data_IF_116009413763
#
_entry.id   IF_116009413763
#
_cell.length_a   1.000
_cell.length_b   1.000
_cell.length_c   1.000
_cell.angle_alpha   90.00
_cell.angle_beta   90.00
_cell.angle_gamma   90.00
#
_symmetry.space_group_name_H-M   'P 1'
#
loop_
_entity.id
_entity.type
_entity.pdbx_description
1 polymer ?
#
# COMPACT_ATOMS: atom_id res chain seq x y z
N UNK A 1 -17.50 6.95 9.37
CA UNK A 1 -18.61 6.70 7.83
C UNK A 1 -19.93 7.44 8.38
N UNK A 2 -20.52 7.81 7.34
CA UNK A 2 -21.73 8.77 7.53
C UNK A 2 -22.85 8.11 7.51
N UNK A 3 -23.75 8.25 8.14
CA UNK A 3 -25.67 8.00 8.53
C UNK A 3 -26.18 7.59 7.09
N UNK A 4 -26.07 7.85 5.99
CA UNK A 4 -26.39 7.66 4.86
C UNK A 4 -25.96 6.27 3.98
N UNK A 5 -24.86 5.30 4.63
CA UNK A 5 -23.95 4.41 4.35
C UNK A 5 -24.42 3.37 4.66
N UNK A 6 -24.79 3.78 6.23
CA UNK A 6 -25.15 2.36 7.37
C UNK A 6 -26.82 2.10 7.24
N UNK A 7 -27.56 3.06 6.95
CA UNK A 7 -28.99 3.10 6.10
C UNK A 7 -29.03 2.11 4.33
N UNK A 8 -27.72 2.24 3.98
CA UNK A 8 -27.61 1.63 2.21
C UNK A 8 -27.78 0.04 2.52
N UNK A 9 -26.61 -0.19 3.83
CA UNK A 9 -25.99 -2.03 3.45
C UNK A 9 -26.77 -2.63 4.80
N UNK A 10 -27.59 -1.89 5.29
CA UNK A 10 -28.57 -2.77 6.26
C UNK A 10 -27.28 -3.57 7.52
N UNK A 11 -25.95 -2.90 7.76
CA UNK A 11 -25.22 -3.17 8.82
C UNK A 11 -25.65 -2.79 9.68
N UNK A 12 -24.91 -3.75 10.81
CA UNK A 12 -25.24 -3.45 12.10
C UNK A 12 -24.45 -2.73 13.23
N UNK A 13 -24.52 -2.44 13.74
CA UNK A 13 -23.52 -1.21 14.80
C UNK A 13 -22.36 -1.98 15.23
N UNK A 14 -23.12 -3.21 15.62
CA UNK A 14 -21.90 -4.33 16.12
C UNK A 14 -21.23 -4.66 15.42
N UNK A 15 -21.33 -5.61 13.86
CA UNK A 15 -20.58 -5.26 12.83
C UNK A 15 -19.40 -4.26 12.71
N UNK A 16 -20.57 -3.18 12.66
CA UNK A 16 -19.68 -2.18 12.29
C UNK A 16 -18.17 -1.93 13.17
N UNK A 17 -18.73 -2.06 14.57
CA UNK A 17 -17.56 -1.47 15.54
C UNK A 17 -16.79 -2.90 15.67
N UNK A 18 -17.34 -4.14 15.23
CA UNK A 18 -15.96 -5.71 15.12
C UNK A 18 -15.34 -5.66 13.85
N UNK A 19 -15.57 -5.04 12.77
CA UNK A 19 -14.93 -4.58 11.59
C UNK A 19 -13.49 -3.43 11.77
N UNK A 20 -13.95 -2.27 12.65
CA UNK A 20 -13.35 -1.29 13.01
C UNK A 20 -12.11 -1.68 13.71
N UNK A 21 -12.63 -2.65 14.99
CA UNK A 21 -11.81 -3.30 16.12
C UNK A 21 -11.07 -3.88 15.32
N UNK A 22 -11.10 -4.90 14.07
CA UNK A 22 -10.39 -5.85 13.55
C UNK A 22 -9.35 -4.89 12.95
N UNK A 23 -10.08 -3.84 12.09
CA UNK A 23 -8.34 -3.19 11.55
C UNK A 23 -7.51 -2.45 11.87
N UNK A 24 -8.11 -1.89 13.90
CA UNK A 24 -7.16 -1.46 14.33
C UNK A 24 -6.16 -2.46 14.86
N UNK A 25 -6.81 -3.46 15.15
CA UNK A 25 -5.74 -4.96 15.43
C UNK A 25 -4.86 -5.32 14.27
N UNK A 26 -5.28 -5.53 12.89
CA UNK A 26 -4.56 -5.50 11.73
C UNK A 26 -3.58 -4.38 11.46
N UNK A 27 -3.73 -3.39 11.44
CA UNK A 27 -2.47 -2.07 11.40
C UNK A 27 -1.86 -2.30 12.76
N UNK A 28 -2.03 -2.49 13.81
CA UNK A 28 -1.34 -2.77 14.94
C UNK A 28 -0.02 -3.60 14.61
N UNK A 29 -0.44 -4.56 13.70
CA UNK A 29 -0.25 -6.11 13.94
C UNK A 29 0.95 -5.61 12.76
N UNK A 30 0.98 -5.38 11.32
CA UNK A 30 1.79 -4.43 10.39
C UNK A 30 2.49 -3.68 10.69
N UNK A 31 2.12 -2.98 11.25
CA UNK A 31 3.37 -1.27 12.15
C UNK A 31 4.42 -2.09 13.00
N UNK A 32 4.11 -3.36 13.34
CA UNK A 32 4.96 -4.32 14.83
C UNK A 32 5.98 -4.61 13.20
N UNK A 33 5.49 -5.22 12.26
CA UNK A 33 6.53 -6.03 11.42
C UNK A 33 7.37 -5.36 10.46
N UNK A 34 6.89 -3.93 10.25
CA UNK A 34 7.56 -2.94 9.95
C UNK A 34 8.59 -2.07 11.04
N UNK A 35 8.14 -1.87 11.62
CA UNK A 35 9.24 -1.51 12.86
C UNK A 35 10.19 -2.25 13.38
N UNK A 36 10.03 -4.00 12.96
CA UNK A 36 11.16 -5.02 12.93
C UNK A 36 11.92 -5.33 11.92
N UNK A 37 11.15 -4.57 10.54
CA UNK A 37 12.00 -5.06 9.48
C UNK A 37 13.07 -3.40 9.25
N UNK A 38 12.79 -2.35 9.66
CA UNK A 38 13.29 -1.42 9.58
C UNK A 38 14.04 -0.62 10.97
N UNK A 39 14.47 -1.65 11.72
CA UNK A 39 15.27 -1.48 13.15
C UNK A 39 16.19 0.13 12.74
N UNK A 40 16.45 0.66 13.81
CA UNK A 40 17.24 1.57 13.76
C UNK A 40 18.74 0.74 14.22
N UNK A 41 19.97 1.27 13.28
CA UNK A 41 21.07 0.77 13.03
C UNK A 41 22.19 1.87 13.14
N UNK A 42 22.33 2.59 14.51
CA UNK A 42 23.31 3.79 14.76
C UNK A 42 24.69 3.64 14.36
N UNK A 43 25.07 2.17 14.20
CA UNK A 43 26.59 1.92 14.10
C UNK A 43 26.97 2.24 12.93
N UNK A 44 26.11 2.34 11.16
CA UNK A 44 26.68 2.74 10.32
C UNK A 44 26.83 4.39 10.09
N UNK A 45 27.85 4.62 8.64
CA UNK A 45 27.61 5.56 8.20
C UNK A 45 26.78 7.12 8.31
N UNK A 46 26.82 7.82 8.48
CA UNK A 46 25.26 9.07 8.77
C UNK A 46 24.81 8.94 7.71
N UNK A 47 25.18 8.96 6.70
CA UNK A 47 24.15 8.90 5.55
C UNK A 47 23.34 8.04 5.24
N UNK A 48 23.62 6.48 5.83
CA UNK A 48 22.73 5.72 5.75
C UNK A 48 21.87 5.48 7.35
N UNK A 49 22.57 6.33 8.39
CA UNK A 49 21.43 6.39 9.43
C UNK A 49 19.96 7.46 9.24
N UNK A 50 20.58 8.27 8.38
CA UNK A 50 19.72 9.58 7.55
C UNK A 50 18.63 9.13 6.72
N UNK A 51 19.04 8.28 5.97
CA UNK A 51 18.02 7.17 5.28
C UNK A 51 17.24 6.84 5.46
N UNK A 52 17.56 5.66 6.72
CA UNK A 52 16.77 4.84 7.21
C UNK A 52 15.99 5.89 8.75
N UNK A 53 16.33 6.41 9.09
CA UNK A 53 15.32 7.67 10.00
C UNK A 53 14.33 8.24 8.60
N UNK A 54 14.77 8.38 7.79
CA UNK A 54 14.25 8.99 7.11
C UNK A 54 12.75 7.98 6.47
N UNK A 55 12.65 6.61 5.67
CA UNK A 55 11.94 5.98 5.39
C UNK A 55 11.10 5.30 6.90
N UNK A 56 11.68 5.29 7.97
CA UNK A 56 11.43 5.43 9.23
C UNK A 56 10.03 5.89 9.41
N UNK A 57 10.60 7.27 9.20
CA UNK A 57 9.27 8.48 9.28
C UNK A 57 8.22 8.58 8.96
N UNK A 58 8.37 8.11 7.56
CA UNK A 58 7.09 8.33 6.68
C UNK A 58 6.26 6.84 6.97
N UNK A 59 6.90 5.49 7.18
CA UNK A 59 6.62 4.38 7.29
C UNK A 59 5.72 4.24 8.50
N UNK A 60 6.35 4.53 9.75
CA UNK A 60 5.62 4.61 10.91
C UNK A 60 4.78 5.55 11.77
N UNK A 61 4.31 6.34 10.05
CA UNK A 61 3.51 7.62 11.19
C UNK A 61 2.43 7.07 11.82
N UNK A 62 2.68 7.33 13.61
CA UNK A 62 0.57 6.97 13.82
C UNK A 62 -0.25 7.87 12.72
N UNK A 63 -1.08 7.13 13.50
CA UNK A 63 -2.75 7.15 12.42
C UNK A 63 -2.81 6.65 11.41
N UNK A 64 -1.73 6.24 10.84
CA UNK A 64 -1.64 5.65 9.17
C UNK A 64 -2.86 4.36 9.36
N UNK A 65 -3.82 4.46 8.52
CA UNK A 65 -5.25 3.53 8.68
C UNK A 65 -4.76 1.94 7.99
N UNK A 66 -3.49 1.55 7.67
CA UNK A 66 -3.29 0.33 6.84
C UNK A 66 -3.80 -0.57 6.06
N UNK A 67 -4.91 0.53 5.21
CA UNK A 67 -5.82 0.01 4.47
C UNK A 67 -5.74 -1.35 3.76
N UNK A 68 -4.37 -0.95 2.91
CA UNK A 68 -4.01 -1.96 1.83
C UNK A 68 -3.11 -3.23 2.48
N UNK A 69 -2.35 -3.01 3.71
CA UNK A 69 -2.18 -4.48 4.11
C UNK A 69 -3.02 -4.95 5.08
N UNK A 70 -3.89 -4.00 5.47
CA UNK A 70 -4.84 -4.81 6.46
C UNK A 70 -6.06 -5.46 5.35
N UNK A 71 -6.36 -4.92 4.14
CA UNK A 71 -7.08 -5.68 3.60
C UNK A 71 -6.28 -7.17 2.68
N UNK A 72 -5.12 -7.38 2.53
CA UNK A 72 -3.99 -8.18 2.67
C UNK A 72 -4.31 -9.47 3.76
N UNK A 73 -4.21 -9.06 4.88
CA UNK A 73 -4.60 -10.07 5.99
C UNK A 73 -6.20 -10.37 6.29
N UNK A 74 -7.01 -9.43 5.94
CA UNK A 74 -8.60 -10.16 5.57
C UNK A 74 -8.46 -11.07 4.59
N UNK A 75 -7.54 -10.83 3.81
CA UNK A 75 -7.59 -11.88 2.78
C UNK A 75 -7.19 -13.39 3.19
N UNK A 76 -6.15 -13.28 3.98
CA UNK A 76 -5.90 -14.39 4.58
C UNK A 76 -7.05 -15.13 5.47
N UNK A 77 -7.34 -14.16 6.19
CA UNK A 77 -8.87 -14.83 7.01
C UNK A 77 -9.71 -15.50 6.35
N UNK A 78 -10.02 -14.47 5.10
CA UNK A 78 -11.52 -15.32 3.52
C UNK A 78 -11.33 -16.39 3.63
N UNK A 79 -9.65 -16.87 2.96
CA UNK A 79 -8.87 -18.51 2.62
C UNK A 79 -9.00 -18.80 3.86
N UNK A 80 -8.76 -18.53 5.35
CA UNK A 80 -8.08 -20.11 6.09
C UNK A 80 -7.25 -19.99 6.49
N UNK A 81 -6.38 -19.26 6.27
CA UNK A 81 -4.90 -19.58 6.05
C UNK A 81 -4.19 -18.44 7.16
N UNK A 82 -2.92 -18.78 7.66
CA UNK A 82 -2.57 -18.07 8.77
C UNK A 82 -1.85 -16.78 8.49
N UNK A 83 -2.07 -15.90 9.27
CA UNK A 83 -1.81 -14.12 9.28
C UNK A 83 -0.64 -14.24 8.95
N UNK A 84 0.19 -14.66 9.44
CA UNK A 84 1.53 -14.72 9.64
C UNK A 84 2.20 -15.15 7.87
N UNK A 85 1.69 -15.74 7.50
CA UNK A 85 2.08 -16.56 6.06
C UNK A 85 1.75 -15.41 5.08
N UNK A 86 0.97 -14.31 5.15
CA UNK A 86 0.68 -13.23 4.44
C UNK A 86 1.27 -12.12 4.77
N UNK A 87 1.49 -12.42 5.84
CA UNK A 87 2.34 -10.50 6.99
C UNK A 87 3.72 -9.74 6.16
N UNK A 88 4.84 -10.99 5.33
CA UNK A 88 5.67 -10.37 4.62
C UNK A 88 5.26 -9.47 3.46
N UNK A 89 4.31 -9.73 2.59
CA UNK A 89 3.57 -9.62 1.26
C UNK A 89 2.76 -8.30 2.02
N UNK A 90 2.24 -8.04 3.12
CA UNK A 90 1.39 -6.68 3.49
C UNK A 90 1.99 -5.69 3.80
N UNK A 91 3.38 -5.79 4.18
CA UNK A 91 4.52 -5.61 5.12
C UNK A 91 4.88 -4.86 3.67
N UNK A 92 5.41 -5.65 2.53
CA UNK A 92 6.17 -4.96 1.39
C UNK A 92 4.82 -3.77 0.64
N UNK A 93 3.53 -4.26 0.79
CA UNK A 93 2.42 -3.47 -0.20
C UNK A 93 2.47 -2.13 0.60
N UNK A 94 2.73 -1.85 2.25
CA UNK A 94 2.94 -0.98 2.36
C UNK A 94 4.25 0.39 2.48
N UNK A 95 5.19 -0.78 2.53
CA UNK A 95 6.45 -0.07 1.42
C UNK A 95 6.15 0.77 0.48
N UNK A 96 5.24 0.07 -0.95
CA UNK A 96 4.81 0.49 -1.74
C UNK A 96 4.13 1.49 -1.97
N UNK A 97 3.25 1.78 -0.74
CA UNK A 97 2.46 2.78 -0.79
C UNK A 97 3.31 4.07 -0.33
N UNK A 98 3.74 3.78 1.02
CA UNK A 98 4.50 4.82 1.35
C UNK A 98 5.59 5.45 0.56
N UNK A 99 6.25 4.66 -0.67
CA UNK A 99 7.49 5.20 -1.08
C UNK A 99 6.41 6.22 -2.20
N UNK A 100 5.03 5.95 -2.28
CA UNK A 100 4.61 6.60 -3.67
C UNK A 100 3.84 8.46 -2.86
N UNK A 101 3.92 8.16 -1.43
CA UNK A 101 3.76 9.51 -0.52
C UNK A 101 4.69 10.35 -0.75
N UNK A 102 5.62 9.69 -0.23
CA UNK A 102 6.91 10.14 -0.26
C UNK A 102 7.34 10.82 -1.59
N UNK A 103 7.11 10.80 -2.58
CA UNK A 103 7.42 10.88 -4.05
C UNK A 103 6.14 11.60 -3.99
N UNK A 104 5.44 12.21 -4.39
CA UNK A 104 4.12 12.92 -4.69
C UNK A 104 4.27 13.83 -3.82
N UNK A 105 4.74 13.78 -2.60
CA UNK A 105 4.98 14.99 -1.90
C UNK A 105 5.97 16.29 -2.37
N UNK A 106 6.90 15.20 -3.02
CA UNK A 106 7.88 16.37 -3.79
C UNK A 106 7.77 17.89 -3.97
N UNK A 107 8.44 18.68 -4.43
CA UNK A 107 8.17 20.23 -5.24
C UNK A 107 8.02 19.97 -6.50
N UNK A 108 8.74 18.86 -7.55
CA UNK A 108 8.26 18.22 -8.48
C UNK A 108 7.33 17.73 -8.60
N UNK A 109 6.41 17.41 -7.90
CA UNK A 109 5.12 16.77 -7.99
C UNK A 109 3.91 17.80 -7.49
N UNK A 110 3.73 17.07 -6.42
CA UNK A 110 2.27 17.99 -5.68
C UNK A 110 3.02 19.11 -4.89
N UNK A 111 4.02 19.17 -4.61
CA UNK A 111 4.83 19.90 -3.44
C UNK A 111 3.89 20.44 -1.85
N UNK A 112 3.79 18.94 -1.69
CA UNK A 112 2.90 18.81 -0.83
C UNK A 112 3.67 19.54 1.01
N UNK A 113 3.21 20.58 2.07
CA UNK A 113 4.03 20.43 3.16
C UNK A 113 4.14 19.89 4.06
N UNK A 114 2.45 19.11 4.28
CA UNK A 114 2.45 18.54 5.38
C UNK A 114 1.29 17.27 4.79
N UNK A 115 1.86 16.57 5.75
CA UNK A 115 0.64 14.72 5.69
C UNK A 115 0.35 14.25 6.88
N UNK A 116 -0.84 14.05 6.45
CA UNK A 116 -1.57 14.03 7.97
C UNK A 116 -1.14 14.85 9.15
N UNK A 117 -1.29 16.09 9.17
CA UNK A 117 -0.93 16.83 9.57
C UNK A 117 0.77 17.10 10.48
N UNK A 118 1.83 16.27 9.79
CA UNK A 118 2.96 16.33 10.06
C UNK A 118 3.79 16.83 8.83
N UNK A 119 4.93 17.51 8.68
CA UNK A 119 5.78 17.94 7.64
C UNK A 119 5.90 16.90 6.71
N UNK A 120 5.61 16.91 5.48
CA UNK A 120 6.23 16.12 4.33
C UNK A 120 7.50 15.42 4.70
N UNK A 121 8.19 14.03 4.17
CA UNK A 121 9.50 13.77 3.98
C UNK A 121 10.11 14.88 3.57
N UNK A 122 10.17 15.47 2.40
CA UNK A 122 11.62 16.52 2.06
C UNK A 122 11.30 17.96 2.93
N UNK A 123 10.66 17.86 3.30
CA UNK A 123 10.68 18.86 4.68
C UNK A 123 11.09 18.99 5.73
N UNK A 124 10.75 17.57 6.53
CA UNK A 124 11.65 16.94 7.70
C UNK A 124 12.81 16.46 7.28
N UNK A 125 13.35 16.62 5.87
CA UNK A 125 14.66 16.32 5.88
C UNK A 125 14.98 16.64 4.60
N UNK A 126 15.34 16.86 3.31
CA UNK A 126 15.55 17.30 2.41
C UNK A 126 15.19 16.69 1.20
N UNK A 127 14.99 16.82 -0.15
CA UNK A 127 14.68 16.62 -1.30
C UNK A 127 15.05 15.34 -1.89
N UNK A 128 16.68 15.28 -1.45
CA UNK A 128 17.50 14.41 -2.34
C UNK A 128 17.25 12.90 -0.82
N UNK A 129 16.88 13.08 0.27
CA UNK A 129 17.05 11.98 1.39
C UNK A 129 15.17 11.55 1.18
N UNK A 130 14.78 12.16 0.89
CA UNK A 130 13.22 11.56 0.52
C UNK A 130 13.40 11.54 -0.73
N UNK A 131 14.13 11.24 -1.52
CA UNK A 131 13.68 10.90 -3.11
C UNK A 131 14.41 9.41 -2.41
N UNK A 132 15.79 8.97 -2.08
CA UNK A 132 16.77 8.16 -1.91
C UNK A 132 15.57 7.41 -0.84
N UNK A 133 14.77 7.80 0.31
CA UNK A 133 13.83 6.69 1.16
C UNK A 133 12.78 6.26 0.11
N UNK A 134 12.49 6.92 -0.32
CA UNK A 134 10.88 6.28 -1.36
C UNK A 134 12.06 5.43 -2.58
N UNK A 135 12.95 5.37 -3.13
CA UNK A 135 13.88 4.17 -3.83
C UNK A 135 13.99 2.95 -3.28
N UNK A 136 14.21 3.35 -2.11
CA UNK A 136 14.73 2.23 -0.82
C UNK A 136 13.29 1.25 -0.67
N UNK A 137 12.14 2.45 -0.15
CA UNK A 137 11.37 1.30 0.18
C UNK A 137 10.59 0.46 -0.82
N UNK A 138 10.89 1.25 -2.00
CA UNK A 138 10.11 1.00 -3.69
C UNK A 138 11.15 -0.65 -3.49
N UNK A 139 12.44 -0.73 -3.89
CA UNK A 139 13.14 -1.80 -3.69
C UNK A 139 13.27 -2.76 -2.47
N UNK A 140 12.98 -2.47 -1.19
CA UNK A 140 13.16 -3.05 -0.28
C UNK A 140 12.00 -3.95 -0.31
N UNK A 141 10.67 -3.62 -0.95
CA UNK A 141 9.30 -3.90 -0.55
C UNK A 141 9.30 -5.80 -2.05
N UNK A 142 10.14 -5.47 -2.88
CA UNK A 142 10.74 -6.52 -3.52
C UNK A 142 11.65 -7.40 -3.07
N UNK A 143 12.57 -7.21 -2.29
CA UNK A 143 13.94 -7.99 -1.16
C UNK A 143 12.44 -8.89 -0.21
N UNK A 144 11.63 -7.96 0.42
CA UNK A 144 11.06 -8.43 1.54
C UNK A 144 10.61 -9.50 0.63
N UNK A 145 9.84 -10.04 -0.38
CA UNK A 145 8.64 -10.53 -0.94
C UNK A 145 9.95 -11.60 -1.37
N UNK A 146 10.83 -11.36 -1.94
CA UNK A 146 11.77 -12.20 -2.59
C UNK A 146 12.49 -13.53 -1.47
N UNK A 147 12.68 -12.62 -0.03
CA UNK A 147 13.14 -13.11 1.12
C UNK A 147 12.15 -14.44 1.50
N UNK A 148 11.29 -13.69 2.06
CA UNK A 148 10.16 -14.30 3.04
C UNK A 148 9.50 -15.70 2.49
N UNK A 149 9.37 -15.46 1.29
CA UNK A 149 8.69 -16.59 -0.32
C UNK A 149 9.66 -17.33 -0.33
N UNK A 150 11.30 -17.54 -0.43
CA UNK A 150 12.15 -18.43 -1.02
C UNK A 150 12.20 -19.56 -1.23
N UNK A 151 11.36 -20.19 -0.19
CA UNK A 151 10.81 -22.01 -0.59
C UNK A 151 9.93 -22.06 -1.19
N UNK A 152 9.09 -21.28 -1.52
CA UNK A 152 8.15 -21.34 -2.37
C UNK A 152 8.04 -20.27 -3.69
N UNK A 153 9.48 -20.47 -4.82
CA UNK A 153 9.64 -19.91 -5.34
C UNK A 153 8.58 -19.37 -6.50
N UNK A 154 7.48 -20.38 -6.84
CA UNK A 154 6.25 -19.99 -7.95
C UNK A 154 5.73 -18.83 -7.55
N UNK A 155 5.20 -19.17 -5.77
CA UNK A 155 4.54 -18.24 -5.38
C UNK A 155 5.58 -16.67 -5.41
N UNK A 156 6.47 -16.63 -5.14
CA UNK A 156 7.28 -15.38 -5.01
C UNK A 156 7.13 -14.76 -6.31
N UNK A 157 7.78 -15.44 -7.04
CA UNK A 157 8.04 -15.30 -8.60
C UNK A 157 6.95 -14.40 -9.44
N UNK A 158 5.36 -15.60 -9.04
CA UNK A 158 4.26 -14.62 -9.74
C UNK A 158 3.75 -13.60 -8.49
N UNK A 159 4.40 -13.41 -7.48
CA UNK A 159 3.42 -12.09 -6.59
C UNK A 159 4.29 -11.08 -6.80
N UNK A 160 5.55 -11.34 -7.22
CA UNK A 160 6.68 -9.83 -7.84
C UNK A 160 6.18 -9.47 -9.19
N UNK A 161 5.91 -10.30 -10.20
CA UNK A 161 5.19 -9.97 -11.28
C UNK A 161 4.49 -9.18 -11.20
N UNK A 162 2.94 -9.51 -10.29
CA UNK A 162 1.99 -8.88 -10.53
C UNK A 162 1.99 -7.58 -9.86
N UNK A 163 3.02 -7.43 -8.75
CA UNK A 163 2.87 -6.23 -8.09
C UNK A 163 3.96 -5.12 -8.80
N UNK A 164 4.94 -5.60 -9.50
CA UNK A 164 5.64 -5.27 -10.81
C UNK A 164 4.39 -4.81 -11.91
N UNK A 165 3.52 -5.14 -12.19
CA UNK A 165 3.09 -4.40 -12.87
C UNK A 165 1.47 -3.47 -12.18
N UNK A 166 1.34 -3.75 -11.22
CA UNK A 166 0.58 -3.33 -10.20
C UNK A 166 0.83 -1.67 -10.07
N UNK A 167 2.47 -1.41 -9.88
CA UNK A 167 3.22 -0.35 -9.23
C UNK A 167 3.87 0.78 -10.63
N UNK A 168 4.10 -0.60 -11.59
CA UNK A 168 4.61 -0.17 -12.54
C UNK A 168 4.16 1.24 -13.54
N UNK A 169 5.08 0.85 -14.99
CA UNK A 169 4.25 1.77 -16.21
C UNK A 169 2.72 1.84 -16.52
N UNK A 170 2.37 0.65 -16.42
CA UNK A 170 0.52 0.23 -16.50
C UNK A 170 0.06 -0.17 -15.44
N UNK A 171 0.54 0.64 -14.04
CA UNK A 171 -0.47 0.87 -12.96
C UNK A 171 -0.12 2.03 -12.21
N UNK A 172 0.12 1.76 -10.68
CA UNK A 172 0.48 3.16 -10.26
C UNK A 172 1.10 4.37 -10.39
N UNK A 173 2.47 3.96 -11.05
CA UNK A 173 2.99 5.23 -11.80
C UNK A 173 2.42 5.71 -13.07
N UNK A 174 2.11 4.60 -14.02
CA UNK A 174 1.16 5.41 -14.82
C UNK A 174 0.16 6.27 -14.58
N UNK A 175 -0.06 5.75 -13.61
CA UNK A 175 -1.53 6.34 -13.09
C UNK A 175 -1.42 7.69 -12.83
N UNK A 176 0.17 8.30 -11.81
CA UNK A 176 0.49 9.37 -11.49
C UNK A 176 1.02 9.81 -12.29
N UNK A 177 1.50 9.49 -13.64
CA UNK A 177 1.74 10.18 -15.11
C UNK A 177 0.63 11.08 -15.24
N UNK A 178 -0.53 9.99 -15.44
CA UNK A 178 -1.65 10.73 -16.11
C UNK A 178 -1.99 11.99 -15.48
N UNK A 179 -2.58 11.73 -14.47
CA UNK A 179 -2.88 13.00 -13.22
C UNK A 179 -1.82 14.17 -13.21
N UNK A 180 -0.71 13.72 -13.41
CA UNK A 180 0.22 15.12 -13.65
C UNK A 180 0.30 15.68 -14.61
N UNK A 181 0.25 14.83 -16.01
CA UNK A 181 -0.44 15.52 -17.06
C UNK A 181 -1.12 16.02 -17.46
N UNK A 182 -2.77 15.99 -16.47
CA UNK A 182 -4.05 15.76 -16.40
C UNK A 182 -4.20 17.81 -15.16
N UNK A 183 -3.36 17.62 -14.81
CA UNK A 183 -3.36 19.63 -14.03
C UNK A 183 -2.84 20.50 -15.21
N UNK A 184 -2.86 20.03 -15.83
CA UNK A 184 -2.47 20.97 -17.53
C UNK A 184 -3.68 21.23 -18.14
N UNK A 185 -4.66 20.37 -18.20
CA UNK A 185 -5.43 19.81 -19.14
C UNK A 185 -6.92 19.79 -18.98
N UNK A 186 -7.71 19.69 -19.63
CA UNK A 186 -9.07 19.37 -19.19
C UNK A 186 -9.19 17.60 -20.02
N UNK A 187 -9.21 17.04 -18.97
CA UNK A 187 -9.30 15.46 -18.88
C UNK A 187 -10.67 15.00 -19.18
N UNK A 188 -10.99 13.94 -19.82
CA UNK A 188 -12.37 13.18 -20.17
C UNK A 188 -12.59 12.36 -19.24
N UNK A 189 -13.76 11.99 -19.18
CA UNK A 189 -14.61 10.87 -18.13
C UNK A 189 -13.62 9.56 -18.01
N UNK A 190 -13.18 8.94 -19.22
CA UNK A 190 -12.73 8.03 -19.39
C UNK A 190 -11.03 8.02 -18.88
N UNK A 191 -10.45 9.06 -19.17
CA UNK A 191 -9.20 9.70 -18.63
C UNK A 191 -8.90 9.21 -17.35
N UNK A 192 -10.30 10.23 -16.92
CA UNK A 192 -10.48 10.38 -15.38
C UNK A 192 -10.34 8.38 -14.50
N UNK A 193 -11.29 7.32 -15.04
CA UNK A 193 -11.55 6.57 -14.92
C UNK A 193 -10.35 5.78 -14.56
N UNK A 194 -9.44 5.89 -15.80
CA UNK A 194 -8.07 5.65 -15.47
C UNK A 194 -7.28 5.51 -14.79
N UNK A 195 -7.20 6.93 -14.47
CA UNK A 195 -6.39 7.30 -14.05
C UNK A 195 -7.03 6.67 -12.17
N UNK A 196 -7.66 6.87 -11.75
CA UNK A 196 -8.22 6.18 -10.81
C UNK A 196 -8.01 4.92 -10.57
N UNK A 197 -8.01 3.89 -11.93
CA UNK A 197 -7.96 2.74 -11.94
C UNK A 197 -6.33 2.46 -11.47
N UNK A 198 -5.57 2.95 -12.28
CA UNK A 198 -4.24 2.56 -12.11
C UNK A 198 -3.63 3.54 -11.01
N UNK A 199 -4.18 4.88 -10.51
CA UNK A 199 -3.45 5.63 -9.44
C UNK A 199 -3.72 4.93 -8.16
N UNK A 200 -5.15 4.25 -7.85
CA UNK A 200 -5.42 3.96 -6.69
C UNK A 200 -5.82 2.26 -6.45
N UNK A 201 -6.77 2.40 -7.49
CA UNK A 201 -6.85 0.95 -7.65
C UNK A 201 -6.32 -0.66 -7.76
N UNK A 202 -5.21 -0.57 -8.68
CA UNK A 202 -4.10 -1.20 -8.54
C UNK A 202 -3.35 -2.01 -7.71
N UNK A 203 -3.49 -0.50 -7.05
CA UNK A 203 -2.41 -1.27 -5.47
C UNK A 203 -3.48 -1.53 -4.61
N UNK A 204 -4.83 -1.17 -4.30
CA UNK A 204 -6.01 -2.18 -3.88
C UNK A 204 -6.01 -3.81 -4.18
N UNK A 205 -6.03 -3.65 -5.47
CA UNK A 205 -5.97 -5.02 -6.21
C UNK A 205 -5.52 -5.56 -5.86
N UNK A 206 -4.17 -5.70 -5.73
CA UNK A 206 -3.04 -6.56 -5.75
C UNK A 206 -2.73 -6.50 -4.20
N UNK A 207 -3.36 -5.46 -3.20
CA UNK A 207 -3.05 -6.57 -1.68
C UNK A 207 -4.12 -6.97 -1.48
N UNK A 208 -4.83 -7.17 -2.28
CA UNK A 208 -6.19 -8.60 -2.31
C UNK A 208 -5.34 -9.67 -2.95
N UNK A 209 -4.96 -10.29 -4.24
CA UNK A 209 -4.62 -10.94 -5.09
C UNK A 209 -2.96 -11.37 -5.03
N UNK A 210 -2.47 -10.58 -4.79
CA UNK A 210 -1.40 -11.17 -3.93
C UNK A 210 -0.78 -11.56 -2.57
N UNK A 211 -2.09 -11.35 -1.24
CA UNK A 211 -2.62 -12.51 -0.77
C UNK A 211 -2.55 -13.38 -1.07
N UNK A 212 -3.78 -13.63 -2.04
CA UNK A 212 -4.03 -14.79 -2.12
C UNK A 212 -3.38 -15.83 -2.88
N UNK A 213 -2.38 -14.69 -3.52
CA UNK A 213 -1.20 -15.98 -4.38
C UNK A 213 -0.22 -16.38 -3.40
N UNK A 214 0.29 -15.87 -2.11
CA UNK A 214 1.00 -16.22 -1.90
C UNK A 214 0.35 -17.31 -0.42
N UNK A 215 -1.24 -17.01 -0.59
CA UNK A 215 -1.67 -17.54 0.83
C UNK A 215 -2.22 -19.38 -0.12
N UNK A 216 -1.37 -19.62 -1.06
CA UNK A 216 -1.70 -20.84 -2.04
C UNK A 216 -3.03 -20.84 -2.32
N UNK A 217 -3.97 -19.50 -3.38
CA UNK A 217 -5.25 -19.53 -3.30
C UNK A 217 -5.02 -20.54 -4.66
N UNK A 218 -6.85 -21.03 -5.45
CA UNK A 218 -6.66 -21.48 -6.50
C UNK A 218 -6.77 -20.27 -7.34
N UNK A 219 -6.96 -20.57 -8.41
CA UNK A 219 -7.28 -19.64 -10.01
C UNK A 219 -8.79 -18.74 -9.76
N UNK A 220 -9.80 -19.67 -9.54
CA UNK A 220 -11.01 -19.15 -8.93
C UNK A 220 -10.93 -17.97 -8.06
N UNK A 221 -10.78 -18.52 -7.06
CA UNK A 221 -10.41 -17.56 -5.79
C UNK A 221 -9.77 -16.35 -6.27
N UNK A 222 -8.93 -16.75 -6.63
CA UNK A 222 -7.90 -15.43 -7.23
C UNK A 222 -8.83 -14.28 -7.85
N UNK A 223 -9.59 -15.01 -9.05
CA UNK A 223 -10.35 -14.14 -9.86
C UNK A 223 -11.31 -13.48 -9.22
N UNK A 224 -11.85 -14.34 -7.89
CA UNK A 224 -12.78 -13.37 -7.43
C UNK A 224 -12.41 -12.65 -6.43
N UNK A 225 -11.38 -12.52 -5.77
CA UNK A 225 -10.45 -11.60 -4.94
C UNK A 225 -10.23 -10.52 -5.70
N UNK A 226 -9.62 -10.67 -6.94
CA UNK A 226 -9.66 -9.62 -7.52
C UNK A 226 -10.75 -8.70 -8.34
N UNK A 227 -11.99 -9.06 -8.59
CA UNK A 227 -13.10 -8.38 -8.74
C UNK A 227 -13.66 -7.90 -7.55
N UNK A 228 -13.18 -8.68 -6.61
CA UNK A 228 -13.70 -7.74 -5.36
C UNK A 228 -13.11 -6.22 -4.89
N UNK A 229 -11.88 -6.47 -5.19
CA UNK A 229 -10.61 -5.49 -4.45
C UNK A 229 -10.98 -4.55 -5.76
N UNK A 230 -11.37 -5.15 -7.33
CA UNK A 230 -11.30 -4.00 -8.34
C UNK A 230 -12.63 -3.16 -8.15
N UNK A 231 -13.76 -3.72 -7.61
CA UNK A 231 -15.08 -2.97 -6.88
C UNK A 231 -14.42 -1.90 -5.69
N UNK A 232 -13.97 -2.36 -4.73
CA UNK A 232 -13.74 -1.94 -3.70
C UNK A 232 -12.30 -0.92 -4.37
N UNK A 233 -11.76 -0.51 -4.94
CA UNK A 233 -11.36 0.23 -5.14
C UNK A 233 -12.00 1.19 -6.04
N UNK A 234 -12.77 1.20 -6.79
CA UNK A 234 -13.66 1.84 -7.50
C UNK A 234 -14.64 2.63 -6.32
N UNK A 235 -14.85 2.08 -5.35
CA UNK A 235 -16.15 2.33 -4.33
C UNK A 235 -15.25 3.35 -3.76
N UNK A 236 -13.98 3.12 -3.36
CA UNK A 236 -13.13 4.02 -2.31
C UNK A 236 -12.47 5.28 -2.97
N UNK A 237 -12.82 5.36 -4.26
CA UNK A 237 -12.87 7.18 -4.84
C UNK A 237 -13.97 8.28 -4.96
N UNK A 238 -15.06 7.48 -4.82
CA UNK A 238 -16.25 7.97 -4.98
C UNK A 238 -17.53 8.28 -3.86
N UNK A 239 -16.46 7.65 -2.62
CA UNK A 239 -16.82 8.04 -1.31
C UNK A 239 -16.17 9.07 -0.40
#
# INVERSE_FOLDING_TARGET
MSDTIKRTLSVSDETLAKLESEMEHSAKTVSGVLNHLFQEDDERAEGWVRLNQSMRYSLLQDGAKRFRPVLALLTADALGVEREQVLPFAAAVECVHTYSLIHDDLPAMDNDDFRRGLPTNHKKFDEATAILAGDALLSDAFGIIGEAYIENPGAAVRVLVELSKAVGSHGMVGGQAIDIAAKSKAVDIEDLRLLHLLKTGALIRISAVGAAVVAGADEEQIEDLSDYASALGLAFQVA
#
